data_IF_783728495827
#
_entry.id   IF_783728495827
#
_cell.length_a   1.000
_cell.length_b   1.000
_cell.length_c   1.000
_cell.angle_alpha   90.00
_cell.angle_beta   90.00
_cell.angle_gamma   90.00
#
_symmetry.space_group_name_H-M   'P 1'
#
loop_
_entity.id
_entity.type
_entity.pdbx_description
1 polymer ?
#
# COMPACT_ATOMS: atom_id res chain seq x y z
N UNK A 1 -3.21 0.99 24.53
CA UNK A 1 -3.10 1.72 23.24
C UNK A 1 -2.59 0.70 22.18
N UNK A 2 -2.98 -0.12 21.29
CA UNK A 2 -2.53 -0.82 20.21
C UNK A 2 -1.21 -1.11 19.85
N UNK A 3 0.18 -1.91 20.51
CA UNK A 3 0.71 -1.88 20.46
C UNK A 3 1.56 -2.78 18.97
N UNK A 4 0.45 -3.10 18.68
CA UNK A 4 0.80 -3.75 17.42
C UNK A 4 0.60 -2.90 15.75
N UNK A 5 1.44 -2.24 16.00
CA UNK A 5 2.13 -1.48 14.48
C UNK A 5 2.19 -2.25 13.24
N UNK A 6 0.98 -3.34 12.89
CA UNK A 6 1.21 -4.27 12.36
C UNK A 6 0.06 -3.42 10.86
N UNK A 7 0.85 -3.77 10.24
CA UNK A 7 0.20 -2.97 8.66
C UNK A 7 -1.02 -4.23 8.14
N UNK A 8 -2.32 -3.89 7.59
CA UNK A 8 -3.04 -4.70 7.39
C UNK A 8 -3.37 -4.54 6.21
N UNK A 9 -3.48 -5.18 5.34
CA UNK A 9 -4.36 -5.03 3.68
C UNK A 9 -5.76 -5.47 4.41
N UNK A 10 -6.49 -4.69 3.52
CA UNK A 10 -7.80 -3.85 3.61
C UNK A 10 -8.67 -4.29 4.88
N UNK A 11 -7.72 -4.44 5.54
CA UNK A 11 -8.73 -4.55 7.18
C UNK A 11 -7.77 -3.60 8.14
N UNK A 12 -8.29 -3.58 9.29
CA UNK A 12 -7.81 -2.76 10.42
C UNK A 12 -8.15 -1.93 10.94
N UNK A 13 -7.75 -1.52 11.88
CA UNK A 13 -8.57 -0.42 13.27
C UNK A 13 -7.98 0.80 13.39
N UNK A 14 -8.36 2.12 12.90
CA UNK A 14 -7.35 3.31 13.20
C UNK A 14 -7.17 4.05 11.46
N UNK A 15 -5.37 4.01 11.83
CA UNK A 15 -4.76 4.88 10.45
C UNK A 15 -5.43 3.90 8.96
N UNK A 16 -5.49 4.71 7.72
CA UNK A 16 -5.55 4.31 6.57
C UNK A 16 -4.85 5.06 5.93
N UNK A 17 -4.40 4.21 4.75
CA UNK A 17 -2.98 4.84 3.38
C UNK A 17 -4.05 4.65 2.20
N UNK A 18 -4.52 5.10 1.20
CA UNK A 18 -4.45 4.72 -0.07
C UNK A 18 -3.42 4.49 -0.86
N UNK A 19 -3.36 3.40 -2.12
CA UNK A 19 -2.04 4.22 -2.81
C UNK A 19 -2.93 3.54 -4.38
N UNK A 20 -2.38 4.31 -5.28
CA UNK A 20 -2.35 4.65 -6.54
C UNK A 20 -2.26 2.59 -7.32
N UNK A 21 -3.52 2.28 -8.11
CA UNK A 21 -3.09 0.99 -8.62
C UNK A 21 -2.22 1.05 -9.73
N UNK A 22 -0.82 1.58 -9.49
CA UNK A 22 0.35 1.26 -10.80
C UNK A 22 1.59 0.85 -10.04
N UNK A 23 1.97 0.35 -10.62
CA UNK A 23 3.43 -0.89 -10.07
C UNK A 23 4.54 1.02 -9.94
N UNK A 24 4.43 1.89 -10.72
CA UNK A 24 5.66 2.82 -10.57
C UNK A 24 4.87 3.98 -8.90
N UNK A 25 3.46 3.75 -8.66
CA UNK A 25 3.15 4.42 -7.80
C UNK A 25 3.41 3.35 -6.15
N UNK A 26 3.80 2.25 -6.46
CA UNK A 26 3.85 1.46 -5.47
C UNK A 26 5.05 1.16 -4.92
N UNK A 27 6.15 1.24 -6.73
CA UNK A 27 7.81 1.82 -6.18
C UNK A 27 8.11 2.62 -5.49
N UNK A 28 7.48 3.87 -5.88
CA UNK A 28 8.25 4.87 -5.24
C UNK A 28 7.44 5.22 -3.98
N UNK A 29 6.29 4.46 -3.41
CA UNK A 29 5.76 4.60 -2.09
C UNK A 29 7.13 3.40 -1.12
N UNK A 30 6.99 2.37 -2.09
CA UNK A 30 8.36 1.76 -1.59
C UNK A 30 9.32 2.45 -0.99
N UNK A 31 10.01 2.96 -2.07
CA UNK A 31 11.34 3.60 -2.13
C UNK A 31 11.50 4.53 -1.20
N UNK A 32 10.33 5.20 -0.70
CA UNK A 32 9.79 6.54 0.00
C UNK A 32 9.79 6.44 1.20
N UNK A 33 9.40 5.09 1.60
CA UNK A 33 8.45 4.34 2.57
C UNK A 33 7.39 5.32 3.27
N UNK A 34 6.48 6.06 2.13
CA UNK A 34 5.32 6.57 2.38
C UNK A 34 4.16 6.09 2.90
N UNK A 35 4.06 4.53 2.78
CA UNK A 35 2.82 3.82 3.51
C UNK A 35 3.56 3.59 4.95
N UNK A 36 4.48 3.80 5.08
CA UNK A 36 4.69 3.31 6.71
C UNK A 36 5.46 4.57 7.43
N UNK A 37 5.19 6.14 6.79
CA UNK A 37 5.21 7.15 7.37
C UNK A 37 3.44 7.75 7.27
N UNK A 38 2.55 7.56 6.22
CA UNK A 38 1.46 7.82 6.96
C UNK A 38 0.70 7.01 7.92
N UNK A 39 0.70 5.24 7.96
CA UNK A 39 0.49 4.31 8.71
C UNK A 39 1.13 4.64 10.09
N UNK A 40 2.55 5.17 10.49
CA UNK A 40 3.40 5.66 11.39
C UNK A 40 3.71 4.13 11.66
N UNK A 41 4.23 3.12 11.01
CA UNK A 41 4.38 1.33 11.28
C UNK A 41 5.30 1.39 10.28
N UNK A 42 5.50 0.26 10.43
CA UNK A 42 6.86 -0.23 9.65
C UNK A 42 6.23 -1.68 8.66
N UNK A 43 6.18 -1.13 6.84
CA UNK A 43 5.40 -1.86 6.13
C UNK A 43 6.07 -3.18 5.81
N UNK A 44 5.74 -4.39 6.24
CA UNK A 44 6.35 -5.73 6.20
C UNK A 44 6.97 -6.07 4.48
N UNK A 45 7.64 -6.17 3.71
CA UNK A 45 7.94 -6.69 2.58
C UNK A 45 6.94 -7.56 1.98
N UNK A 46 6.47 -8.68 2.86
CA UNK A 46 5.46 -9.14 2.68
C UNK A 46 4.26 -8.73 1.92
N UNK A 47 4.08 -8.32 2.95
CA UNK A 47 2.57 -7.06 1.61
C UNK A 47 2.72 -6.25 0.80
N UNK A 48 4.30 -5.97 0.31
CA UNK A 48 4.86 -5.04 -0.78
C UNK A 48 4.75 -5.92 -1.62
N UNK A 49 5.18 -7.61 -1.65
CA UNK A 49 4.80 -8.77 -2.39
C UNK A 49 3.69 -8.96 -2.71
N UNK A 50 3.02 -9.16 -1.78
CA UNK A 50 0.75 -8.93 -2.13
C UNK A 50 0.10 -7.98 -2.79
N UNK A 51 0.54 -6.70 -2.68
CA UNK A 51 0.40 -5.81 -3.40
C UNK A 51 0.99 -5.66 -4.31
N UNK A 52 2.26 -6.12 -5.09
CA UNK A 52 2.50 -6.35 -6.34
C UNK A 52 1.96 -7.03 -7.05
N UNK A 53 1.59 -8.58 -6.58
CA UNK A 53 0.78 -9.25 -7.01
C UNK A 53 -0.53 -8.90 -7.56
N UNK A 54 -1.25 -8.07 -6.58
CA UNK A 54 -2.68 -7.53 -6.84
C UNK A 54 -2.56 -6.89 -7.72
N UNK A 55 -1.66 -5.71 -7.53
CA UNK A 55 -1.58 -4.52 -9.07
C UNK A 55 -1.33 -5.05 -10.50
N UNK A 56 -0.64 -6.40 -10.18
CA UNK A 56 -0.24 -7.04 -11.76
C UNK A 56 -1.62 -7.76 -12.08
N UNK A 57 -2.17 -8.87 -11.23
CA UNK A 57 -3.69 -8.99 -11.36
C UNK A 57 -4.87 -8.14 -11.51
N UNK A 58 -4.84 -6.73 -11.23
CA UNK A 58 -6.09 -5.87 -11.11
C UNK A 58 -5.39 -4.60 -11.18
N UNK A 59 -4.97 -4.62 -12.79
CA UNK A 59 -4.71 -2.79 -13.06
C UNK A 59 -5.94 -2.21 -12.77
N UNK A 60 -6.32 -1.91 -11.90
CA UNK A 60 -7.62 -0.85 -11.59
C UNK A 60 -7.74 0.25 -12.15
N UNK A 61 -6.97 0.59 -13.26
CA UNK A 61 -7.23 2.22 -13.99
C UNK A 61 -6.71 2.28 -15.04
N UNK A 62 -6.64 1.38 -16.47
CA UNK A 62 -6.86 2.26 -17.63
C UNK A 62 -7.97 2.60 -17.65
N UNK A 63 -7.67 4.07 -18.33
CA UNK A 63 -8.18 5.46 -18.60
C UNK A 63 -9.08 6.46 -17.13
N UNK A 64 -8.22 7.56 -16.95
CA UNK A 64 -9.08 8.52 -16.52
C UNK A 64 -8.21 9.67 -17.94
N UNK A 65 -8.72 9.26 -19.11
CA UNK A 65 -8.56 10.61 -19.83
C UNK A 65 -9.97 10.49 -20.08
N UNK A 66 -10.13 12.20 -20.37
CA UNK A 66 -11.62 12.96 -20.79
C UNK A 66 -10.69 14.67 -20.93
#
# INVERSE_FOLDING_TARGET
>A
VYPSRKVQLDQGMGRSAYLCPQLSCLAAAQKKNRLGRSLRASVPKNLYETLWQRLATMPSKPNLGN
#
